data_IF_519623965033
#
_entry.id   IF_519623965033
#
_cell.length_a   1.000
_cell.length_b   1.000
_cell.length_c   1.000
_cell.angle_alpha   90.00
_cell.angle_beta   90.00
_cell.angle_gamma   90.00
#
_symmetry.space_group_name_H-M   'P 1'
#
loop_
_entity.id
_entity.type
_entity.pdbx_description
1 polymer ?
#
# COMPACT_ATOMS: atom_id res chain seq x y z
N UNK A 1 10.92 -55.43 -9.13
CA UNK A 1 9.59 -55.55 -10.47
C UNK A 1 9.07 -54.06 -10.31
N UNK A 2 9.42 -53.34 -11.50
CA UNK A 2 9.78 -52.06 -12.12
C UNK A 2 7.92 -50.89 -11.75
N UNK A 3 7.23 -50.20 -10.50
CA UNK A 3 6.59 -49.03 -10.79
C UNK A 3 6.48 -47.89 -11.61
N UNK A 4 8.12 -47.42 -11.77
CA UNK A 4 8.21 -46.54 -12.89
C UNK A 4 8.22 -47.18 -14.33
N UNK A 5 7.71 -48.78 -14.72
CA UNK A 5 7.74 -49.59 -16.16
C UNK A 5 5.82 -49.07 -16.17
N UNK A 6 5.09 -49.49 -15.22
CA UNK A 6 3.82 -49.04 -15.35
C UNK A 6 3.25 -48.00 -15.69
N UNK A 7 3.65 -46.99 -14.64
CA UNK A 7 3.35 -45.45 -15.33
C UNK A 7 3.16 -44.83 -16.59
N UNK A 8 4.73 -45.39 -17.08
CA UNK A 8 4.95 -44.62 -18.10
C UNK A 8 4.00 -45.75 -19.29
N UNK A 9 3.75 -46.76 -19.30
CA UNK A 9 2.83 -47.64 -19.97
C UNK A 9 1.31 -46.90 -20.25
N UNK A 10 0.77 -46.42 -19.45
CA UNK A 10 -0.03 -46.08 -19.25
C UNK A 10 -0.82 -44.61 -20.08
N UNK A 11 0.35 -43.43 -20.01
CA UNK A 11 0.59 -42.25 -20.37
C UNK A 11 0.62 -42.53 -22.41
N UNK A 12 0.32 -43.44 -23.28
CA UNK A 12 1.12 -43.70 -24.38
C UNK A 12 -0.57 -44.21 -24.53
N UNK A 13 -1.32 -44.96 -23.85
CA UNK A 13 -2.85 -45.68 -24.18
C UNK A 13 -4.10 -44.20 -23.71
N UNK A 14 -3.29 -43.43 -23.51
CA UNK A 14 -4.31 -41.71 -23.36
C UNK A 14 -4.70 -41.71 -24.36
N UNK A 15 -6.28 -40.91 -24.30
CA UNK A 15 -6.94 -40.35 -25.88
C UNK A 15 -6.31 -38.93 -25.49
N UNK A 16 -5.83 -38.67 -26.74
CA UNK A 16 -4.86 -37.04 -26.78
C UNK A 16 -6.17 -36.07 -26.10
N UNK A 17 -7.51 -36.52 -26.15
CA UNK A 17 -8.01 -35.35 -25.36
C UNK A 17 -8.31 -35.49 -23.54
N UNK A 18 -8.12 -36.72 -23.26
CA UNK A 18 -7.97 -37.06 -21.79
C UNK A 18 -6.47 -36.51 -21.40
N UNK A 19 -5.31 -36.56 -22.44
CA UNK A 19 -3.86 -35.97 -22.00
C UNK A 19 -3.72 -35.04 -22.42
N UNK A 20 -5.12 -34.10 -22.67
CA UNK A 20 -4.83 -32.47 -22.80
C UNK A 20 -5.60 -32.13 -21.59
N UNK A 21 -6.87 -32.80 -20.84
CA UNK A 21 -7.23 -33.01 -19.81
C UNK A 21 -6.17 -32.83 -18.85
N UNK A 22 -5.54 -33.56 -18.37
CA UNK A 22 -4.28 -34.04 -17.57
C UNK A 22 -3.07 -33.03 -17.71
N UNK A 23 -2.99 -32.95 -18.61
CA UNK A 23 -1.77 -31.35 -18.85
C UNK A 23 -2.26 -30.09 -18.63
N UNK A 24 -3.33 -29.96 -18.07
CA UNK A 24 -4.52 -28.56 -17.63
C UNK A 24 -4.31 -28.64 -16.68
N UNK A 25 -5.39 -29.55 -15.96
CA UNK A 25 -4.98 -29.92 -14.47
C UNK A 25 -3.82 -29.80 -13.65
N UNK A 26 -2.38 -30.66 -14.71
CA UNK A 26 -0.81 -30.40 -13.89
C UNK A 26 -0.46 -28.94 -13.77
N UNK A 27 -0.75 -28.36 -14.82
CA UNK A 27 -0.47 -26.94 -15.11
C UNK A 27 -1.04 -26.14 -14.56
N UNK A 28 -2.22 -26.41 -13.58
CA UNK A 28 -3.52 -25.33 -13.13
C UNK A 28 -2.58 -25.58 -11.22
N UNK A 29 -2.26 -26.76 -11.66
CA UNK A 29 -1.75 -27.65 -10.15
C UNK A 29 -0.09 -26.70 -9.44
N UNK A 30 0.20 -26.82 -10.73
CA UNK A 30 1.85 -26.43 -10.37
C UNK A 30 1.61 -24.36 -10.61
N UNK A 31 0.72 -23.88 -10.78
CA UNK A 31 0.03 -22.72 -11.05
C UNK A 31 -0.36 -22.34 -10.49
N UNK A 32 -0.61 -22.75 -8.78
CA UNK A 32 -1.65 -22.18 -7.84
C UNK A 32 -0.42 -21.11 -7.01
N UNK A 33 -1.10 -20.54 -6.22
CA UNK A 33 -0.76 -19.34 -5.58
C UNK A 33 -0.21 -19.59 -4.15
N UNK A 34 1.29 -19.02 -3.41
CA UNK A 34 1.85 -19.62 -2.65
C UNK A 34 2.31 -18.43 -1.81
N UNK A 35 2.40 -18.38 -0.57
CA UNK A 35 2.86 -17.56 -0.21
C UNK A 35 4.57 -16.79 0.02
N UNK A 36 5.24 -17.57 0.01
CA UNK A 36 6.70 -17.50 -0.68
C UNK A 36 6.52 -16.22 -1.33
N UNK A 37 5.63 -16.78 -2.99
CA UNK A 37 4.96 -15.82 -4.03
C UNK A 37 4.45 -14.30 -3.70
N UNK A 38 3.81 -14.44 -2.70
CA UNK A 38 2.96 -13.22 -2.25
C UNK A 38 4.12 -12.54 -1.70
N UNK A 39 4.94 -12.88 -0.87
CA UNK A 39 5.75 -12.04 -0.05
C UNK A 39 6.88 -11.37 -0.71
N UNK A 40 7.65 -12.64 -1.59
CA UNK A 40 8.33 -11.59 -2.72
C UNK A 40 7.82 -10.43 -3.52
N UNK A 41 6.55 -10.66 -4.07
CA UNK A 41 5.57 -9.51 -4.74
C UNK A 41 5.48 -8.54 -3.67
N UNK A 42 5.20 -8.76 -2.28
CA UNK A 42 5.36 -7.46 -1.10
C UNK A 42 6.87 -6.52 -1.18
N UNK A 43 7.61 -7.23 -1.44
CA UNK A 43 9.26 -7.33 -0.95
C UNK A 43 9.15 -6.07 -2.69
N UNK A 44 9.36 -6.27 -3.68
CA UNK A 44 9.01 -5.91 -4.99
C UNK A 44 8.56 -4.17 -4.94
N UNK A 45 7.13 -4.19 -3.93
CA UNK A 45 6.01 -2.86 -4.13
C UNK A 45 7.21 -2.44 -3.13
N UNK A 46 7.77 -2.78 -1.94
CA UNK A 46 8.26 -2.17 -0.58
C UNK A 46 9.95 -1.46 -1.09
N UNK A 47 10.16 -1.98 -2.19
CA UNK A 47 11.73 -1.73 -2.99
C UNK A 47 11.23 -0.75 -4.14
N UNK A 48 10.14 -0.62 -4.96
CA UNK A 48 9.60 0.51 -5.55
C UNK A 48 9.48 1.90 -4.40
N UNK A 49 8.59 1.54 -3.36
CA UNK A 49 8.38 2.92 -2.50
C UNK A 49 9.85 3.36 -2.15
N UNK A 50 10.65 1.84 -1.83
CA UNK A 50 11.88 3.21 -1.22
C UNK A 50 13.00 3.29 -2.89
N UNK A 51 12.86 3.01 -3.79
CA UNK A 51 13.15 3.69 -5.17
C UNK A 51 12.72 4.87 -5.50
N UNK A 52 11.49 5.25 -5.41
CA UNK A 52 11.10 6.45 -5.20
C UNK A 52 11.32 7.23 -4.32
N UNK A 53 11.81 7.07 -2.94
CA UNK A 53 12.32 7.60 -1.52
C UNK A 53 13.75 8.18 -2.14
N UNK A 54 14.43 6.93 -2.73
CA UNK A 54 15.76 7.08 -3.60
C UNK A 54 16.02 8.78 -4.61
N UNK A 55 14.87 8.16 -5.67
CA UNK A 55 14.73 8.48 -7.06
C UNK A 55 14.30 10.67 -6.41
N UNK A 56 13.82 11.32 -5.27
CA UNK A 56 13.99 12.34 -5.05
C UNK A 56 14.99 12.72 -4.78
N UNK A 57 15.72 12.50 -3.76
CA UNK A 57 17.43 12.80 -3.57
C UNK A 57 18.46 13.21 -4.86
N UNK A 58 17.98 11.84 -5.90
CA UNK A 58 19.06 12.09 -7.14
C UNK A 58 18.49 13.03 -7.73
N UNK A 59 17.35 13.10 -8.02
CA UNK A 59 16.45 14.47 -8.93
C UNK A 59 16.92 15.58 -8.14
N UNK A 60 16.73 16.00 -7.36
CA UNK A 60 16.92 17.03 -6.45
C UNK A 60 18.61 17.31 -6.27
N UNK A 61 19.50 16.65 -6.73
CA UNK A 61 20.64 16.71 -6.84
C UNK A 61 21.49 16.98 -8.17
N UNK A 62 20.41 16.21 -8.84
CA UNK A 62 20.33 16.38 -10.70
C UNK A 62 19.50 18.30 -11.00
N UNK A 63 18.69 18.41 -10.65
CA UNK A 63 18.01 19.47 -10.59
C UNK A 63 19.01 21.14 -9.81
N UNK A 64 19.79 20.88 -9.09
CA UNK A 64 20.46 21.95 -9.11
C UNK A 64 20.81 23.04 -9.84
N UNK A 65 20.29 24.03 -9.75
CA UNK A 65 20.35 25.60 -10.14
C UNK A 65 19.35 25.89 -11.17
N UNK A 66 18.46 24.68 -11.55
CA UNK A 66 16.97 24.81 -11.75
C UNK A 66 16.34 26.27 -11.25
N UNK A 67 15.11 27.10 -12.05
CA UNK A 67 14.16 28.18 -11.13
C UNK A 67 13.62 27.80 -9.99
N UNK A 68 13.85 28.08 -9.08
CA UNK A 68 13.08 27.53 -7.59
C UNK A 68 11.81 28.54 -7.47
N UNK A 69 10.74 27.49 -7.10
CA UNK A 69 9.48 28.45 -6.21
C UNK A 69 9.35 28.45 -4.63
N UNK A 70 8.94 29.52 -4.28
CA UNK A 70 8.94 29.39 -2.97
C UNK A 70 7.52 29.43 -2.66
N UNK A 71 7.43 28.25 -1.53
CA UNK A 71 5.74 28.10 -1.05
C UNK A 71 5.67 28.30 0.03
N UNK A 72 5.14 28.90 1.18
CA UNK A 72 4.72 28.62 2.60
C UNK A 72 6.46 28.82 3.09
N UNK A 73 7.18 29.52 2.62
CA UNK A 73 8.76 29.69 3.35
C UNK A 73 9.62 28.73 3.25
N UNK A 74 9.36 28.15 1.90
CA UNK A 74 9.82 26.79 1.56
C UNK A 74 10.48 26.58 0.28
N UNK A 75 11.25 26.72 -0.13
CA UNK A 75 12.25 26.74 -1.56
C UNK A 75 12.72 25.35 -2.25
N UNK A 76 11.89 25.18 -3.60
CA UNK A 76 11.92 23.75 -4.22
C UNK A 76 12.04 24.34 -5.64
N UNK A 77 12.60 23.13 -6.33
CA UNK A 77 12.94 23.94 -7.95
C UNK A 77 11.70 23.67 -8.19
N UNK A 78 11.21 24.66 -9.50
CA UNK A 78 9.84 24.91 -10.28
C UNK A 78 9.41 22.69 -10.68
N UNK A 79 10.79 22.62 -11.55
CA UNK A 79 10.84 21.27 -11.77
C UNK A 79 10.33 19.98 -10.93
N UNK A 80 10.95 19.99 -9.98
CA UNK A 80 10.14 19.43 -8.78
C UNK A 80 8.78 18.86 -8.51
N UNK A 81 8.57 20.15 -8.66
CA UNK A 81 6.91 20.56 -7.78
C UNK A 81 6.28 20.16 -9.49
N UNK A 82 6.48 19.97 -10.49
CA UNK A 82 5.84 19.05 -11.49
C UNK A 82 5.52 17.77 -11.58
N UNK A 83 7.01 16.97 -11.61
CA UNK A 83 6.87 15.36 -10.92
C UNK A 83 6.31 15.52 -10.24
N UNK A 84 6.34 16.21 -8.87
CA UNK A 84 5.55 15.92 -8.06
C UNK A 84 3.96 15.88 -8.15
N UNK A 85 2.88 16.86 -8.52
CA UNK A 85 2.09 16.71 -9.38
C UNK A 85 2.01 15.31 -10.20
N UNK A 86 2.40 15.42 -11.07
CA UNK A 86 2.79 13.46 -11.89
C UNK A 86 2.46 12.83 -11.04
N UNK A 87 3.25 12.43 -10.48
CA UNK A 87 3.70 11.30 -9.50
C UNK A 87 2.27 11.32 -8.46
N UNK A 88 1.81 12.09 -8.00
CA UNK A 88 0.69 12.35 -7.55
C UNK A 88 -0.53 11.73 -7.76
N UNK A 89 -0.47 12.36 -9.03
CA UNK A 89 -2.08 12.25 -9.89
C UNK A 89 -1.71 10.32 -10.44
N UNK A 90 -0.68 10.07 -11.21
CA UNK A 90 -0.56 8.68 -10.95
C UNK A 90 -1.03 7.96 -10.20
N UNK A 91 0.02 8.28 -8.62
CA UNK A 91 -0.87 7.13 -7.96
C UNK A 91 -1.77 7.10 -7.43
N UNK A 92 -2.46 8.49 -7.22
CA UNK A 92 -3.69 8.42 -6.93
C UNK A 92 -4.55 7.55 -7.75
N UNK A 93 -4.47 7.52 -9.17
CA UNK A 93 -5.22 6.62 -9.85
C UNK A 93 -4.42 5.19 -10.14
N UNK A 94 -3.56 4.62 -10.06
CA UNK A 94 -2.76 3.70 -10.38
C UNK A 94 -3.54 2.59 -9.47
N UNK A 95 -4.59 2.58 -8.42
CA UNK A 95 -5.28 1.83 -7.44
C UNK A 95 -6.31 1.17 -8.50
N UNK A 96 -7.14 2.66 -8.73
CA UNK A 96 -8.19 2.61 -9.61
C UNK A 96 -8.09 1.64 -10.56
N UNK A 97 -7.09 1.98 -11.15
CA UNK A 97 -6.92 0.81 -12.88
C UNK A 97 -6.37 -0.19 -12.26
N UNK A 98 -5.37 -0.68 -11.21
CA UNK A 98 -5.40 -2.02 -11.11
C UNK A 98 -6.51 -2.84 -10.60
N UNK A 99 -7.49 -2.56 -9.57
CA UNK A 99 -8.56 -2.85 -9.82
C UNK A 99 -9.60 -3.21 -11.20
N UNK A 100 -9.70 -2.54 -12.15
CA UNK A 100 -10.38 -2.72 -13.07
C UNK A 100 -9.79 -3.53 -13.68
N UNK A 101 -8.36 -4.10 -14.28
CA UNK A 101 -7.25 -4.20 -15.32
C UNK A 101 -6.74 -5.55 -13.90
N UNK A 102 -7.17 -6.75 -13.74
CA UNK A 102 -6.01 -7.88 -13.04
C UNK A 102 -4.64 -7.66 -13.24
N UNK A 103 -4.24 -8.18 -14.65
CA UNK A 103 -3.05 -8.07 -15.08
C UNK A 103 -2.75 -7.04 -14.92
N UNK A 104 -2.51 -6.55 -14.99
CA UNK A 104 -1.78 -4.88 -15.08
C UNK A 104 -1.32 -4.33 -13.26
N UNK A 105 -1.68 -4.86 -12.56
CA UNK A 105 -1.13 -4.94 -11.04
C UNK A 105 -0.17 -5.08 -10.70
N UNK A 106 0.82 -5.31 -11.65
CA UNK A 106 2.21 -5.59 -11.24
C UNK A 106 2.52 -4.07 -11.63
N UNK A 107 2.32 -3.51 -12.87
CA UNK A 107 2.75 -2.47 -13.24
C UNK A 107 2.61 -0.92 -12.49
N UNK A 108 1.09 -1.04 -12.54
CA UNK A 108 0.25 -0.39 -11.61
C UNK A 108 0.44 -0.07 -10.24
N UNK A 109 0.81 -0.77 -9.78
CA UNK A 109 1.58 -1.20 -8.32
C UNK A 109 2.83 -0.97 -8.16
N UNK A 110 3.54 -0.99 -8.69
CA UNK A 110 4.87 -0.18 -8.93
C UNK A 110 4.85 1.33 -9.03
N UNK A 111 4.45 1.85 -10.24
CA UNK A 111 4.04 3.27 -10.38
C UNK A 111 3.70 3.84 -8.80
N UNK A 112 2.08 3.01 -8.51
CA UNK A 112 1.81 3.45 -7.08
C UNK A 112 2.77 3.61 -5.86
N UNK A 113 3.46 2.77 -5.89
CA UNK A 113 4.45 2.54 -4.46
C UNK A 113 5.92 3.15 -4.63
N UNK A 114 6.31 3.24 -6.22
CA UNK A 114 7.01 4.87 -6.47
C UNK A 114 6.93 6.28 -6.33
N UNK A 115 5.10 5.66 -7.22
CA UNK A 115 5.03 7.85 -6.97
C UNK A 115 4.74 8.30 -5.64
N UNK A 116 4.24 7.19 -4.95
CA UNK A 116 3.87 7.44 -3.28
C UNK A 116 5.36 7.72 -2.73
N UNK A 117 6.37 7.10 -2.74
CA UNK A 117 7.60 7.60 -1.76
C UNK A 117 8.25 8.75 -2.55
N UNK A 118 8.23 9.02 -3.74
CA UNK A 118 8.92 10.19 -4.60
C UNK A 118 7.65 11.36 -3.65
N UNK A 119 6.86 11.14 -4.19
CA UNK A 119 5.52 13.07 -3.54
C UNK A 119 5.98 12.81 -1.72
N UNK A 120 5.58 11.86 -1.24
CA UNK A 120 6.01 11.98 0.36
C UNK A 120 7.02 12.28 0.76
N UNK A 121 8.67 12.00 -0.01
CA UNK A 121 9.69 12.63 0.19
C UNK A 121 10.07 14.23 -0.13
N UNK A 122 9.24 14.72 -1.27
CA UNK A 122 9.01 15.71 -1.44
C UNK A 122 7.93 16.70 -0.40
N UNK A 123 7.20 16.11 -0.23
CA UNK A 123 6.14 16.87 0.67
C UNK A 123 6.77 16.82 1.85
N UNK A 124 7.41 15.59 2.46
CA UNK A 124 7.91 15.63 3.83
C UNK A 124 9.67 17.13 3.71
N UNK A 125 10.22 16.80 2.77
CA UNK A 125 11.35 17.85 3.32
C UNK A 125 10.58 19.84 3.36
N UNK A 126 9.27 19.47 2.72
CA UNK A 126 8.39 20.96 3.75
C UNK A 126 8.92 21.04 5.04
N UNK A 127 8.44 19.78 5.70
CA UNK A 127 8.99 20.44 7.04
C UNK A 127 9.85 20.60 7.85
N UNK A 128 10.76 20.80 6.95
CA UNK A 128 12.10 21.05 7.83
C UNK A 128 13.27 19.74 8.05
N UNK A 129 14.04 20.15 8.42
CA UNK A 129 15.69 19.34 8.58
C UNK A 129 15.42 18.07 9.06
N UNK A 130 14.62 17.93 10.21
CA UNK A 130 14.37 16.77 11.17
C UNK A 130 13.54 15.55 10.20
N UNK A 131 12.99 15.88 9.10
CA UNK A 131 12.34 14.94 8.15
C UNK A 131 12.59 13.96 8.06
N UNK A 132 14.13 13.54 7.77
CA UNK A 132 14.63 12.12 7.19
C UNK A 132 14.39 11.15 8.86
N UNK A 133 14.80 11.77 9.88
CA UNK A 133 14.66 11.20 11.48
C UNK A 133 13.25 10.71 11.55
N UNK A 134 12.23 11.46 11.38
CA UNK A 134 10.62 11.34 11.70
C UNK A 134 10.45 10.01 10.95
N UNK A 135 11.13 10.42 9.25
CA UNK A 135 10.64 8.94 8.43
C UNK A 135 11.08 7.65 8.74
N UNK A 136 12.41 7.62 9.31
CA UNK A 136 13.32 6.53 9.86
C UNK A 136 12.08 5.81 10.86
N UNK A 137 11.75 6.63 11.45
CA UNK A 137 11.22 6.65 13.47
C UNK A 137 9.73 6.22 12.87
N UNK A 138 8.80 6.22 11.58
CA UNK A 138 8.10 5.97 10.98
C UNK A 138 8.38 4.54 10.87
N UNK A 139 9.06 4.21 10.21
CA UNK A 139 9.26 3.05 9.32
C UNK A 139 9.58 2.27 10.17
N UNK A 140 10.51 2.40 11.03
CA UNK A 140 10.58 1.06 12.51
C UNK A 140 9.47 1.22 13.37
N UNK A 141 8.47 1.89 13.33
CA UNK A 141 6.87 1.75 14.17
C UNK A 141 6.38 1.36 13.07
N UNK A 142 5.91 1.43 11.89
CA UNK A 142 4.91 0.08 10.87
C UNK A 142 5.60 -0.73 10.88
N UNK A 143 7.19 -1.20 10.64
CA UNK A 143 7.93 -2.64 10.86
C UNK A 143 7.73 -3.49 11.89
N UNK A 144 7.12 -2.80 12.89
CA UNK A 144 6.84 -3.41 14.36
C UNK A 144 6.05 -3.35 14.60
N UNK A 145 4.51 -2.95 13.84
CA UNK A 145 3.04 -2.98 14.15
C UNK A 145 3.10 -4.20 13.23
N UNK A 146 3.69 -4.67 12.02
CA UNK A 146 3.13 -5.37 10.68
C UNK A 146 3.63 -6.75 11.49
N UNK A 147 4.80 -6.96 11.98
CA UNK A 147 5.13 -7.73 12.49
C UNK A 147 4.50 -8.19 14.21
N UNK A 148 4.34 -7.11 14.29
CA UNK A 148 2.99 -7.87 15.94
C UNK A 148 1.83 -8.28 15.26
N UNK A 149 0.96 -7.73 14.08
CA UNK A 149 -0.09 -8.16 13.71
C UNK A 149 0.12 -9.71 13.06
N UNK A 150 1.27 -9.64 12.60
CA UNK A 150 1.92 -11.19 11.36
C UNK A 150 1.42 -12.37 12.73
N UNK A 151 2.56 -11.98 14.40
CA UNK A 151 1.90 -12.69 15.31
C UNK A 151 0.45 -12.82 15.79
N UNK A 152 0.28 -12.03 16.04
CA UNK A 152 -1.52 -11.62 16.25
C UNK A 152 -1.97 -12.50 15.64
N UNK A 153 -1.76 -12.46 14.39
CA UNK A 153 -2.72 -13.22 13.77
C UNK A 153 -2.29 -14.86 13.18
N UNK A 154 -1.26 -15.20 13.15
CA UNK A 154 -0.79 -16.30 13.25
C UNK A 154 -0.96 -17.48 14.23
N UNK A 155 -1.22 -16.81 15.38
CA UNK A 155 -1.53 -17.31 16.60
C UNK A 155 -2.75 -17.52 17.12
N UNK A 156 -3.75 -17.04 15.86
CA UNK A 156 -5.09 -17.37 15.89
C UNK A 156 -5.89 -16.43 16.84
N UNK A 157 -5.28 -15.82 17.59
CA UNK A 157 -5.75 -14.89 19.03
C UNK A 157 -6.89 -14.19 18.29
N UNK A 158 -7.10 -13.15 16.83
CA UNK A 158 -7.93 -12.87 16.18
C UNK A 158 -8.31 -13.53 15.26
N UNK A 159 -9.48 -13.69 15.04
CA UNK A 159 -10.47 -14.35 13.78
C UNK A 159 -10.70 -13.53 13.18
N UNK A 160 -10.71 -13.44 11.36
CA UNK A 160 -11.33 -12.40 10.98
C UNK A 160 -12.60 -13.37 10.41
N UNK A 161 -14.05 -12.84 10.57
CA UNK A 161 -15.09 -13.14 10.51
C UNK A 161 -16.04 -12.40 9.41
N UNK A 162 -16.90 -12.66 8.93
CA UNK A 162 -17.38 -12.05 7.67
C UNK A 162 -18.45 -11.07 8.03
N UNK A 163 -18.77 -11.17 9.47
CA UNK A 163 -19.12 -9.18 10.10
C UNK A 163 -17.75 -8.72 10.11
N UNK A 164 -16.76 -9.25 10.79
CA UNK A 164 -15.41 -8.23 10.37
C UNK A 164 -15.56 -7.61 9.23
N UNK A 165 -14.88 -8.24 7.98
CA UNK A 165 -14.37 -7.91 6.70
C UNK A 165 -15.68 -6.79 6.55
N UNK A 166 -17.11 -6.83 6.24
CA UNK A 166 -18.14 -6.05 6.33
C UNK A 166 -18.26 -4.50 7.00
N UNK A 167 -17.27 -4.61 8.35
CA UNK A 167 -17.70 -3.41 9.12
C UNK A 167 -15.93 -2.61 8.07
N UNK A 168 -14.93 -3.45 7.85
CA UNK A 168 -13.58 -2.97 7.37
C UNK A 168 -14.00 -1.97 6.02
N UNK A 169 -15.10 -2.72 5.10
CA UNK A 169 -15.40 -2.31 4.33
C UNK A 169 -16.21 -1.04 4.11
N UNK A 170 -16.99 -0.85 5.45
CA UNK A 170 -17.92 0.59 5.33
C UNK A 170 -16.91 1.20 5.90
N UNK A 171 -15.62 0.84 6.68
CA UNK A 171 -14.86 2.23 7.31
C UNK A 171 -14.26 2.59 6.37
N UNK A 172 -13.24 1.45 5.33
CA UNK A 172 -13.14 1.87 4.01
C UNK A 172 -13.54 2.92 3.36
N UNK A 173 -14.74 2.30 2.76
CA UNK A 173 -15.70 3.44 1.63
C UNK A 173 -16.31 4.40 2.61
N UNK A 174 -16.21 4.67 3.96
CA UNK A 174 -16.58 5.82 4.34
C UNK A 174 -15.69 7.12 4.48
N UNK A 175 -14.57 6.75 4.81
CA UNK A 175 -13.17 7.30 4.82
C UNK A 175 -12.92 7.90 3.08
N UNK A 176 -13.03 7.23 2.12
CA UNK A 176 -13.07 7.53 0.90
C UNK A 176 -14.37 8.81 0.72
N UNK A 177 -15.17 8.46 0.70
CA UNK A 177 -16.50 9.45 0.78
C UNK A 177 -16.31 10.52 1.83
N UNK A 178 -15.66 10.55 2.65
CA UNK A 178 -15.48 11.30 3.61
C UNK A 178 -13.98 12.94 3.43
N UNK A 179 -13.22 11.81 2.72
CA UNK A 179 -12.48 12.39 1.65
C UNK A 179 -12.78 13.19 0.55
N UNK A 180 -13.80 12.82 0.13
CA UNK A 180 -14.06 13.56 -1.38
C UNK A 180 -15.18 14.31 -0.96
N UNK A 181 -15.85 14.37 0.19
CA UNK A 181 -17.07 15.69 0.42
C UNK A 181 -16.07 16.44 1.13
N UNK A 182 -15.09 16.35 1.86
CA UNK A 182 -14.21 17.36 2.38
C UNK A 182 -13.30 18.05 1.29
N UNK A 183 -12.77 17.45 0.17
CA UNK A 183 -12.29 17.51 -0.83
C UNK A 183 -13.51 18.70 -1.75
N UNK A 184 -15.02 18.22 -1.87
CA UNK A 184 -15.81 19.23 -2.49
C UNK A 184 -16.05 20.40 -1.86
N UNK A 185 -15.95 20.42 -0.36
CA UNK A 185 -16.76 21.22 0.69
C UNK A 185 -15.48 22.17 0.56
N UNK A 186 -13.93 21.86 0.11
CA UNK A 186 -12.66 22.98 0.24
C UNK A 186 -13.23 24.31 -0.59
N UNK A 187 -13.94 24.11 -2.00
CA UNK A 187 -13.99 24.81 -2.91
C UNK A 187 -14.77 25.59 -2.37
N UNK A 188 -15.80 25.90 -1.56
CA UNK A 188 -17.20 26.50 -0.76
C UNK A 188 -16.60 27.62 -0.32
N UNK A 189 -16.30 28.80 -0.91
CA UNK A 189 -16.20 29.80 0.15
C UNK A 189 -16.98 30.48 0.90
N UNK A 190 -16.72 29.92 2.90
CA UNK A 190 -17.34 30.36 3.75
C UNK A 190 -17.16 28.78 4.99
N UNK A 191 -17.34 27.81 3.82
CA UNK A 191 -16.88 26.32 4.73
C UNK A 191 -15.49 25.95 5.21
N UNK A 192 -14.94 26.54 4.42
CA UNK A 192 -13.06 26.06 3.78
C UNK A 192 -12.81 26.29 5.10
N UNK A 193 -12.92 26.92 6.11
CA UNK A 193 -12.46 27.28 7.59
C UNK A 193 -13.07 26.10 8.33
N UNK A 194 -14.18 25.79 7.85
CA UNK A 194 -14.59 24.81 8.99
C UNK A 194 -14.19 22.92 8.80
N UNK A 195 -13.70 23.13 7.33
CA UNK A 195 -13.08 21.65 6.98
C UNK A 195 -11.85 21.88 7.79
N UNK A 196 -11.17 22.89 7.15
CA UNK A 196 -9.98 23.64 8.12
C UNK A 196 -9.59 23.25 9.98
N UNK A 197 -10.50 23.63 10.03
CA UNK A 197 -11.22 23.26 11.54
C UNK A 197 -10.96 21.69 12.06
N UNK A 198 -11.39 21.16 11.51
CA UNK A 198 -10.99 19.06 11.86
C UNK A 198 -9.99 19.07 11.54
N UNK A 199 -9.12 19.69 10.76
CA UNK A 199 -7.97 19.31 10.30
C UNK A 199 -6.78 19.87 11.83
N UNK A 200 -6.92 21.23 11.55
CA UNK A 200 -5.94 22.01 12.95
C UNK A 200 -6.55 22.09 14.35
N UNK A 201 -7.78 20.85 14.89
CA UNK A 201 -7.92 20.97 16.11
C UNK A 201 -6.40 20.03 16.54
N UNK A 202 -5.63 20.54 17.44
CA UNK A 202 -4.58 19.88 18.07
C UNK A 202 -4.66 18.21 18.89
N UNK A 203 -5.85 18.32 19.64
CA UNK A 203 -5.83 17.19 20.43
C UNK A 203 -7.00 16.63 19.78
N UNK A 204 -7.87 16.99 19.19
CA UNK A 204 -8.79 15.90 18.26
C UNK A 204 -7.72 15.07 16.87
N UNK A 205 -6.80 15.99 16.36
CA UNK A 205 -6.34 15.54 15.19
C UNK A 205 -5.29 14.44 15.86
N UNK A 206 -4.69 14.26 16.91
CA UNK A 206 -3.67 13.07 17.49
C UNK A 206 -4.63 12.13 17.97
N UNK A 207 -5.70 12.18 18.23
CA UNK A 207 -6.68 10.85 18.87
C UNK A 207 -7.34 10.48 17.73
N UNK A 208 -7.90 10.81 16.48
CA UNK A 208 -8.62 10.18 15.46
C UNK A 208 -6.90 9.88 14.69
N UNK A 209 -5.73 10.37 14.56
CA UNK A 209 -4.58 9.82 14.03
C UNK A 209 -4.50 8.38 14.78
N UNK A 210 -4.47 8.58 16.18
CA UNK A 210 -4.62 6.82 16.67
C UNK A 210 -5.39 6.03 16.07
N UNK A 211 -6.04 6.26 15.91
CA UNK A 211 -7.69 5.84 15.84
C UNK A 211 -7.52 5.17 14.38
N UNK A 212 -7.44 5.90 13.14
CA UNK A 212 -6.62 5.81 11.80
C UNK A 212 -5.86 4.89 12.23
N UNK A 213 -4.58 4.87 12.81
CA UNK A 213 -3.54 3.59 13.09
C UNK A 213 -4.21 2.37 13.64
N UNK A 214 -4.65 2.08 14.29
CA UNK A 214 -5.47 1.30 15.10
C UNK A 214 -6.18 0.08 14.11
N UNK A 215 -7.30 0.67 13.07
CA UNK A 215 -7.86 0.84 11.81
C UNK A 215 -7.36 0.03 10.54
N UNK A 216 -5.98 0.62 10.99
CA UNK A 216 -4.80 0.42 9.36
C UNK A 216 -4.67 -1.00 10.05
N UNK A 217 -4.18 -1.53 11.54
CA UNK A 217 -3.78 -2.48 11.99
C UNK A 217 -4.93 -3.75 11.71
N UNK A 218 -6.61 -2.80 11.72
CA UNK A 218 -7.41 -4.08 11.12
C UNK A 218 -7.68 -4.26 9.98
N UNK A 219 -7.14 -3.57 8.94
CA UNK A 219 -6.98 -3.82 7.52
C UNK A 219 -6.00 -4.97 7.29
N UNK A 220 -5.10 -4.99 7.97
CA UNK A 220 -3.80 -6.00 7.71
C UNK A 220 -3.90 -7.52 8.14
N UNK A 221 -5.16 -7.12 9.34
CA UNK A 221 -5.84 -8.49 9.83
C UNK A 221 -6.46 -9.28 8.75
N UNK A 222 -7.56 -8.37 7.76
CA UNK A 222 -8.32 -8.63 6.62
C UNK A 222 -7.16 -9.36 5.52
N UNK A 223 -6.11 -8.57 5.14
CA UNK A 223 -4.96 -8.64 4.15
C UNK A 223 -4.34 -9.93 4.49
N UNK A 224 -4.05 -10.52 5.28
CA UNK A 224 -3.70 -11.73 6.21
C UNK A 224 -4.77 -12.94 6.03
N UNK A 225 -5.91 -13.15 5.90
CA UNK A 225 -7.04 -13.77 5.79
C UNK A 225 -7.18 -13.59 4.41
N UNK A 226 -6.77 -12.85 3.45
CA UNK A 226 -7.11 -12.92 2.30
C UNK A 226 -5.87 -13.76 1.87
N UNK A 227 -4.80 -13.34 2.03
CA UNK A 227 -3.46 -14.23 1.47
C UNK A 227 -4.04 -15.62 2.04
N UNK A 228 -3.82 -15.80 3.30
CA UNK A 228 -4.15 -17.29 3.78
C UNK A 228 -5.62 -18.14 2.80
N UNK A 229 -6.96 -17.37 2.65
CA UNK A 229 -7.78 -18.40 1.51
C UNK A 229 -7.15 -18.03 0.57
N UNK A 230 -6.31 -17.38 -0.59
CA UNK A 230 -5.82 -17.63 -1.38
C UNK A 230 -4.83 -18.49 -1.87
N UNK A 231 -4.35 -18.87 -0.42
CA UNK A 231 -3.30 -20.04 -0.87
C UNK A 231 -4.27 -21.13 -0.82
N UNK A 232 -4.75 -21.32 0.39
CA UNK A 232 -5.70 -22.61 0.78
C UNK A 232 -6.69 -22.80 -0.28
N UNK A 233 -7.42 -21.88 -0.98
CA UNK A 233 -7.97 -22.21 -1.78
C UNK A 233 -7.70 -22.31 -2.97
N UNK A 234 -6.09 -22.30 -3.25
CA UNK A 234 -5.24 -22.67 -4.32
C UNK A 234 -5.41 -21.90 -5.60
N UNK A 235 -5.43 -20.54 -5.39
CA UNK A 235 -6.13 -20.05 -6.50
C UNK A 235 -5.28 -19.45 -7.80
N UNK A 236 -5.35 -19.75 -8.46
CA UNK A 236 -4.42 -18.84 -9.85
C UNK A 236 -3.09 -18.11 -9.61
N UNK A 237 -1.91 -17.85 -10.06
CA UNK A 237 -1.26 -17.51 -9.40
C UNK A 237 -0.95 -16.08 -9.82
N UNK A 238 -1.70 -16.00 -10.89
CA UNK A 238 -2.30 -14.17 -11.01
C UNK A 238 -2.70 -13.34 -9.96
N UNK A 239 -3.40 -14.14 -8.96
CA UNK A 239 -3.94 -13.95 -7.57
C UNK A 239 -2.90 -13.84 -6.34
N UNK A 240 -1.76 -14.02 -6.82
CA UNK A 240 -0.74 -13.32 -5.61
C UNK A 240 -0.35 -11.90 -5.84
N UNK A 241 -0.35 -11.14 -7.52
CA UNK A 241 -0.38 -10.15 -7.57
C UNK A 241 -1.23 -9.44 -6.69
N UNK A 242 -2.41 -9.68 -6.54
CA UNK A 242 -3.81 -8.64 -6.12
C UNK A 242 -3.59 -9.06 -4.75
N UNK A 243 -2.78 -10.00 -4.14
CA UNK A 243 -3.03 -9.89 -3.08
C UNK A 243 -1.70 -9.44 -2.24
N UNK A 244 -0.86 -9.17 -2.58
CA UNK A 244 0.84 -8.86 -2.70
C UNK A 244 0.28 -6.96 -2.52
N UNK A 245 -0.29 -6.90 -3.52
CA UNK A 245 -0.52 -5.07 -3.67
C UNK A 245 -1.45 -4.66 -2.90
N UNK A 246 -2.85 -5.55 -2.41
CA UNK A 246 -3.76 -5.23 -1.43
C UNK A 246 -2.78 -4.83 0.23
N UNK A 247 -1.96 -6.09 0.41
CA UNK A 247 -1.28 -5.79 1.30
C UNK A 247 -0.03 -4.99 1.37
N UNK A 248 0.75 -4.52 -0.15
CA UNK A 248 1.67 -3.51 -0.26
C UNK A 248 0.86 -1.85 0.80
N UNK A 249 -0.41 -2.25 -0.21
CA UNK A 249 -1.35 -0.90 -0.22
C UNK A 249 -1.69 -0.60 1.55
N UNK A 250 -1.75 -1.12 2.10
CA UNK A 250 -2.20 -0.98 3.64
C UNK A 250 -0.63 -1.18 4.46
N UNK A 251 -0.02 -2.04 4.14
CA UNK A 251 1.44 -1.27 4.74
C UNK A 251 2.12 -0.19 4.59
N UNK A 252 1.70 1.05 3.20
CA UNK A 252 2.09 2.21 3.14
C UNK A 252 0.78 2.94 3.75
N UNK A 253 -0.07 2.47 3.55
CA UNK A 253 -1.52 3.43 4.30
C UNK A 253 -0.67 3.58 6.09
N UNK A 254 -0.98 2.59 6.68
CA UNK A 254 -0.11 2.48 7.82
C UNK A 254 1.01 3.29 8.06
N UNK A 255 2.29 3.36 7.28
CA UNK A 255 2.83 4.17 7.36
C UNK A 255 2.72 5.45 7.61
N UNK A 256 1.84 5.66 6.41
CA UNK A 256 1.72 7.52 6.21
C UNK A 256 0.69 7.66 7.23
N UNK A 257 -0.06 6.98 8.24
CA UNK A 257 -0.94 7.26 9.50
C UNK A 257 -0.03 7.41 10.83
N UNK A 258 1.01 6.40 10.65
CA UNK A 258 2.17 7.20 11.59
C UNK A 258 2.59 8.05 11.41
N UNK A 259 3.34 7.87 10.58
CA UNK A 259 4.19 9.43 10.09
C UNK A 259 3.46 10.72 10.16
N UNK A 260 2.04 10.72 9.99
CA UNK A 260 1.00 11.89 10.18
C UNK A 260 1.08 12.46 11.32
N UNK A 261 0.89 11.45 12.17
CA UNK A 261 0.94 11.03 13.90
C UNK A 261 2.27 11.60 14.47
N UNK A 262 3.35 11.26 14.15
CA UNK A 262 4.84 11.63 14.70
C UNK A 262 4.20 13.23 13.76
N UNK A 263 4.31 13.55 12.78
CA UNK A 263 4.46 15.10 12.34
C UNK A 263 3.63 16.31 13.63
N UNK A 264 2.23 15.43 13.35
CA UNK A 264 1.70 16.26 14.77
C UNK A 264 1.89 16.49 15.90
N UNK A 265 2.22 15.37 16.25
CA UNK A 265 2.98 15.32 17.81
C UNK A 265 4.19 16.59 18.06
N UNK A 266 5.35 16.53 16.86
CA UNK A 266 6.03 17.45 16.67
C UNK A 266 5.71 18.52 16.76
N UNK A 267 5.15 19.34 15.68
CA UNK A 267 4.08 20.41 15.48
C UNK A 267 3.60 21.02 16.98
N UNK A 268 3.18 20.26 17.49
CA UNK A 268 1.83 20.44 18.80
C UNK A 268 3.35 20.84 19.71
N UNK A 269 4.44 20.43 20.01
CA UNK A 269 5.35 20.34 20.49
C UNK A 269 6.25 21.93 20.08
N UNK A 270 6.14 22.12 19.31
CA UNK A 270 6.97 23.47 18.79
C UNK A 270 5.68 24.49 18.73
N UNK A 271 4.81 24.45 19.31
CA UNK A 271 3.57 25.52 19.71
C UNK A 271 2.85 25.57 21.41
N UNK A 272 4.15 24.89 22.06
CA UNK A 272 4.15 25.14 23.97
C UNK A 272 4.98 25.47 24.25
#
# INVERSE_FOLDING_TARGET
>A
MNQTAAVHKNSVMMNPMIRRLSRVEERDEDNCASYGGIAVKTIIFMLAAVAGFAAYFVLHGMLAGSPTMEVQGYTFYQTEGIICAAALVLSFLAPFIALIIRPLIPLFGIIYCAGLGYSITLLGSVLGADYAELVFLALGLTILLVAVMVILYTTGIVKVTKHFRTVMLTLFLTAIISGIVGFLLSFIPGVSHIVAFFGEAPIFGIVLGVVYIIIACMFLLVDFDTIQRTVENKLPKKYEWAAAFGLAYTVIYLFLKIFNLICKLTQNNKNS
#
